data_IF_052681839014
#
_entry.id   IF_052681839014
#
_cell.length_a   1.000
_cell.length_b   1.000
_cell.length_c   1.000
_cell.angle_alpha   90.00
_cell.angle_beta   90.00
_cell.angle_gamma   90.00
#
_symmetry.space_group_name_H-M   'P 1'
#
loop_
_entity.id
_entity.type
_entity.pdbx_description
1 polymer ?
#
# COMPACT_ATOMS: atom_id res chain seq x y z
N UNK A 1 14.01 -24.98 -14.62
CA UNK A 1 13.19 -24.85 -13.87
C UNK A 1 12.14 -25.86 -13.92
N UNK A 2 12.10 -26.95 -12.84
CA UNK A 2 11.03 -28.21 -12.83
C UNK A 2 10.06 -27.62 -12.98
N UNK A 3 9.30 -26.59 -12.65
CA UNK A 3 7.70 -25.98 -12.97
C UNK A 3 7.33 -25.22 -13.71
N UNK A 4 8.16 -25.28 -15.04
CA UNK A 4 8.13 -23.67 -15.98
C UNK A 4 6.94 -24.16 -16.42
N UNK A 5 6.48 -25.35 -17.19
CA UNK A 5 5.27 -26.09 -17.64
C UNK A 5 4.31 -26.18 -16.97
N UNK A 6 3.79 -25.98 -15.47
CA UNK A 6 3.18 -25.93 -14.75
C UNK A 6 1.23 -25.03 -15.31
N UNK A 7 2.02 -23.82 -15.41
CA UNK A 7 0.66 -23.07 -16.21
C UNK A 7 -0.03 -23.40 -17.41
N UNK A 8 0.86 -24.57 -18.25
CA UNK A 8 -0.05 -24.91 -18.85
C UNK A 8 -1.16 -26.12 -18.55
N UNK A 9 -0.99 -26.60 -17.77
CA UNK A 9 -1.71 -27.69 -17.40
C UNK A 9 -3.15 -27.46 -16.95
N UNK A 10 -3.27 -25.91 -16.31
CA UNK A 10 -4.56 -25.51 -15.95
C UNK A 10 -5.15 -24.46 -17.07
N UNK A 11 -5.39 -24.59 -17.92
CA UNK A 11 -6.13 -22.91 -19.00
C UNK A 11 -7.10 -22.83 -18.09
N UNK A 12 -7.77 -23.36 -17.25
CA UNK A 12 -8.97 -22.56 -16.28
C UNK A 12 -8.76 -21.63 -15.64
N UNK A 13 -7.53 -21.82 -15.25
CA UNK A 13 -6.83 -20.96 -13.70
C UNK A 13 -6.01 -20.54 -14.18
N UNK A 14 -5.56 -18.72 -13.99
CA UNK A 14 -4.45 -18.18 -13.95
C UNK A 14 -3.48 -18.33 -13.12
N UNK A 15 -2.01 -18.77 -13.33
CA UNK A 15 -1.34 -20.21 -12.58
C UNK A 15 -0.07 -18.56 -12.69
N UNK A 16 -0.13 -17.94 -11.29
CA UNK A 16 1.40 -17.45 -11.03
C UNK A 16 2.88 -18.18 -10.10
N UNK A 17 3.90 -18.25 -10.59
CA UNK A 17 4.86 -18.36 -10.02
C UNK A 17 6.21 -17.56 -9.53
N UNK A 18 6.61 -18.02 -8.24
CA UNK A 18 7.18 -17.41 -7.86
C UNK A 18 8.24 -17.67 -6.81
N UNK A 19 9.22 -17.89 -7.30
CA UNK A 19 10.11 -18.88 -7.14
C UNK A 19 10.00 -20.82 -6.78
N UNK A 20 9.37 -21.01 -5.34
CA UNK A 20 8.70 -22.19 -5.03
C UNK A 20 7.23 -22.08 -4.78
N UNK A 21 6.57 -21.09 -4.61
CA UNK A 21 5.29 -20.26 -4.42
C UNK A 21 4.29 -20.38 -5.87
N UNK A 22 3.68 -21.28 -5.18
CA UNK A 22 2.40 -21.37 -6.87
C UNK A 22 1.23 -20.74 -6.73
N UNK A 23 1.00 -20.11 -7.03
CA UNK A 23 -0.53 -19.64 -6.97
C UNK A 23 -1.58 -19.54 -8.23
N UNK A 24 -2.73 -20.15 -7.94
CA UNK A 24 -3.80 -20.47 -9.07
C UNK A 24 -5.23 -19.49 -8.88
N UNK A 25 -5.54 -18.57 -9.70
CA UNK A 25 -6.04 -17.70 -9.31
C UNK A 25 -7.53 -18.35 -10.45
N UNK A 26 -8.91 -17.83 -10.19
CA UNK A 26 -9.92 -18.22 -10.80
C UNK A 26 -11.30 -17.50 -10.48
N UNK A 27 -11.75 -17.20 -10.96
CA UNK A 27 -13.48 -16.75 -10.72
C UNK A 27 -14.26 -17.39 -11.47
N UNK A 28 -15.52 -17.47 -10.54
CA UNK A 28 -17.28 -18.09 -11.49
C UNK A 28 -18.14 -16.47 -10.97
N UNK A 29 -19.41 -16.83 -11.46
CA UNK A 29 -20.62 -16.36 -10.86
C UNK A 29 -21.48 -16.90 -10.26
N UNK A 30 -20.98 -18.12 -9.43
CA UNK A 30 -22.01 -19.06 -8.95
C UNK A 30 -20.90 -20.13 -7.92
N UNK A 31 -21.44 -20.48 -6.75
CA UNK A 31 -20.58 -21.43 -6.23
C UNK A 31 -20.29 -22.76 -6.95
N UNK A 32 -21.48 -23.33 -7.57
CA UNK A 32 -21.43 -24.46 -8.13
C UNK A 32 -20.74 -24.47 -8.75
N UNK A 33 -20.06 -23.76 -9.61
CA UNK A 33 -19.43 -23.55 -10.87
C UNK A 33 -17.77 -23.12 -10.19
N UNK A 34 -17.96 -22.46 -8.98
CA UNK A 34 -16.67 -22.45 -8.18
C UNK A 34 -16.31 -23.88 -7.95
N UNK A 35 -17.06 -24.83 -7.41
CA UNK A 35 -16.72 -26.22 -7.04
C UNK A 35 -16.34 -26.96 -7.92
N UNK A 36 -17.21 -26.83 -8.94
CA UNK A 36 -16.79 -27.60 -10.59
C UNK A 36 -15.46 -27.07 -11.40
N UNK A 37 -15.68 -25.84 -11.39
CA UNK A 37 -13.86 -25.58 -11.81
C UNK A 37 -12.75 -26.10 -10.59
N UNK A 38 -12.89 -25.66 -9.57
CA UNK A 38 -11.92 -26.25 -8.42
C UNK A 38 -11.68 -27.45 -8.95
N UNK A 39 -12.67 -28.32 -8.71
CA UNK A 39 -12.16 -29.79 -8.83
C UNK A 39 -11.61 -30.32 -10.41
N UNK A 40 -11.83 -29.39 -11.41
CA UNK A 40 -10.95 -29.47 -13.10
C UNK A 40 -9.93 -29.47 -12.86
N UNK A 41 -9.59 -28.25 -12.38
CA UNK A 41 -8.12 -27.44 -11.90
C UNK A 41 -7.20 -28.48 -10.83
N UNK A 42 -7.71 -29.02 -10.05
CA UNK A 42 -7.38 -30.26 -9.04
C UNK A 42 -6.92 -31.55 -9.44
N UNK A 43 -7.77 -31.68 -10.54
CA UNK A 43 -7.34 -32.93 -11.61
C UNK A 43 -6.04 -32.83 -12.15
N UNK A 44 -6.71 -31.64 -13.04
CA UNK A 44 -5.32 -31.25 -13.89
C UNK A 44 -3.96 -31.26 -13.38
N UNK A 45 -4.13 -30.79 -12.06
CA UNK A 45 -2.86 -30.02 -10.82
C UNK A 45 -2.29 -31.87 -10.55
N UNK A 46 -3.17 -32.07 -10.09
CA UNK A 46 -2.93 -33.85 -9.62
C UNK A 46 -2.39 -34.98 -10.50
N UNK A 47 -2.67 -34.75 -11.98
CA UNK A 47 -2.03 -35.53 -13.06
C UNK A 47 -0.42 -35.40 -13.61
N UNK A 48 -0.57 -33.35 -13.22
CA UNK A 48 0.96 -33.08 -13.90
C UNK A 48 1.62 -33.44 -12.57
N UNK A 49 1.51 -33.45 -11.47
CA UNK A 49 2.28 -33.44 -10.02
C UNK A 49 2.71 -35.14 -9.90
N UNK A 50 1.61 -36.30 -10.29
CA UNK A 50 2.13 -37.33 -10.94
C UNK A 50 3.07 -37.70 -11.22
N UNK A 51 2.72 -36.90 -12.96
CA UNK A 51 3.61 -37.18 -14.13
C UNK A 51 5.02 -36.70 -13.63
N UNK A 52 5.24 -35.56 -12.90
CA UNK A 52 6.49 -34.70 -12.69
C UNK A 52 7.47 -35.45 -11.11
N UNK A 53 6.30 -36.45 -10.87
CA UNK A 53 6.80 -37.23 -9.14
C UNK A 53 7.02 -36.28 -8.04
N UNK A 54 6.61 -35.43 -8.12
CA UNK A 54 6.65 -34.63 -7.40
C UNK A 54 5.23 -34.50 -6.13
N UNK A 55 5.41 -33.97 -5.36
CA UNK A 55 4.07 -34.20 -4.09
C UNK A 55 4.11 -32.97 -3.36
N UNK A 56 2.85 -32.17 -3.26
CA UNK A 56 2.35 -31.48 -2.61
C UNK A 56 2.72 -31.13 -0.83
N UNK A 57 3.10 -30.44 -0.60
CA UNK A 57 2.85 -30.20 0.78
C UNK A 57 1.43 -29.25 1.20
N UNK A 58 0.74 -30.24 1.93
CA UNK A 58 -1.01 -29.78 1.85
C UNK A 58 -1.25 -29.08 3.12
N UNK A 59 0.00 -29.12 4.36
CA UNK A 59 -0.05 -28.48 5.56
C UNK A 59 0.50 -26.83 5.20
N UNK A 60 1.30 -26.96 4.01
CA UNK A 60 1.73 -25.17 3.87
C UNK A 60 0.76 -24.64 3.17
N UNK A 61 -0.36 -25.48 2.24
CA UNK A 61 -1.21 -25.08 0.63
C UNK A 61 -2.86 -25.04 2.10
N UNK A 62 -2.53 -23.86 1.04
CA UNK A 62 -4.38 -23.37 1.57
C UNK A 62 -5.00 -22.50 0.06
N UNK A 63 -6.09 -22.60 0.40
CA UNK A 63 -7.04 -21.90 -0.57
C UNK A 63 -8.25 -20.69 0.42
N UNK A 64 -8.50 -19.62 -0.91
CA UNK A 64 -9.25 -18.57 0.17
C UNK A 64 -10.40 -18.37 -1.00
N UNK A 65 -11.44 -18.00 -0.57
CA UNK A 65 -12.49 -17.28 -1.70
C UNK A 65 -12.80 -16.08 -1.51
N UNK A 66 -12.64 -15.06 -2.19
CA UNK A 66 -12.92 -13.52 -2.19
C UNK A 66 -14.12 -13.18 -3.00
N UNK A 67 -14.60 -12.87 -1.50
CA UNK A 67 -16.58 -12.49 -1.79
C UNK A 67 -17.00 -10.97 -1.89
N UNK A 68 -17.46 -10.31 -2.44
CA UNK A 68 -17.90 -9.37 -2.40
C UNK A 68 -19.05 -8.74 -1.15
N UNK A 69 -20.21 -9.88 -0.79
CA UNK A 69 -20.49 -9.54 0.51
C UNK A 69 -19.88 -10.12 1.77
N UNK A 70 -19.98 -9.27 2.66
CA UNK A 70 -19.62 -9.91 4.73
C UNK A 70 -20.59 -11.12 5.01
N UNK A 71 -21.58 -11.14 4.24
CA UNK A 71 -22.64 -11.93 4.53
C UNK A 71 -21.72 -13.71 4.56
N UNK A 72 -21.61 -14.29 5.38
CA UNK A 72 -21.48 -15.90 5.43
C UNK A 72 -22.35 -16.81 4.53
N UNK A 73 -21.30 -17.25 4.26
CA UNK A 73 -22.08 -18.70 2.80
C UNK A 73 -22.08 -19.82 3.49
N UNK A 74 -23.11 -20.30 3.90
CA UNK A 74 -22.58 -21.73 4.15
C UNK A 74 -22.05 -22.67 3.03
N UNK A 75 -22.44 -22.55 1.83
CA UNK A 75 -22.11 -23.47 1.20
C UNK A 75 -20.89 -23.63 0.60
N UNK A 76 -19.93 -22.53 0.95
CA UNK A 76 -18.62 -22.45 0.45
C UNK A 76 -18.19 -23.38 1.13
N UNK A 77 -16.81 -24.24 0.13
CA UNK A 77 -16.42 -25.18 0.22
C UNK A 77 -15.30 -24.87 1.33
N UNK A 78 -15.03 -25.77 2.61
CA UNK A 78 -14.13 -25.58 3.95
C UNK A 78 -13.04 -26.46 3.37
N UNK A 79 -13.00 -27.10 2.18
CA UNK A 79 -11.88 -28.27 1.75
C UNK A 79 -11.55 -28.16 0.77
N UNK A 80 -10.29 -28.64 0.32
CA UNK A 80 -10.65 -28.93 -1.37
C UNK A 80 -9.57 -30.38 -1.58
N UNK A 81 -10.36 -31.48 -2.02
CA UNK A 81 -9.15 -32.82 -2.08
C UNK A 81 -8.39 -32.05 -3.36
N UNK A 82 -7.33 -33.00 -2.77
CA UNK A 82 -5.89 -33.24 -4.05
C UNK A 82 -5.07 -33.99 -3.56
N UNK A 83 -4.80 -34.82 -4.27
CA UNK A 83 -3.75 -35.98 -4.56
C UNK A 83 -4.16 -37.05 -2.90
N UNK A 84 -5.27 -37.36 -2.36
CA UNK A 84 -5.47 -37.80 -1.37
C UNK A 84 -5.61 -37.23 -0.03
N UNK A 85 -5.17 -35.75 -0.01
CA UNK A 85 -5.20 -35.13 0.71
C UNK A 85 -6.09 -33.47 1.24
N UNK A 86 -6.24 -33.15 1.79
CA UNK A 86 -7.52 -31.81 1.86
C UNK A 86 -6.93 -30.75 2.34
N UNK A 87 -6.57 -30.00 0.81
CA UNK A 87 -6.75 -28.63 1.22
C UNK A 87 -7.43 -28.26 2.17
N UNK A 88 -7.01 -27.28 3.32
CA UNK A 88 -8.50 -26.35 3.94
C UNK A 88 -8.66 -24.95 3.68
N UNK A 89 -9.44 -24.46 4.16
CA UNK A 89 -9.67 -23.00 3.72
C UNK A 89 -8.91 -22.15 4.80
N UNK A 90 -8.64 -21.06 4.09
CA UNK A 90 -8.00 -20.22 5.11
C UNK A 90 -8.59 -18.68 4.82
N UNK A 91 -8.93 -17.95 6.00
CA UNK A 91 -10.00 -16.32 5.96
C UNK A 91 -8.50 -15.69 5.62
N UNK A 92 -7.66 -15.90 5.88
CA UNK A 92 -6.13 -15.23 5.43
C UNK A 92 -5.36 -16.09 5.14
N UNK A 93 -4.95 -15.34 3.45
CA UNK A 93 -3.64 -15.92 3.31
C UNK A 93 -2.17 -14.82 2.95
N UNK A 94 -1.00 -15.76 3.05
CA UNK A 94 -0.53 -14.49 2.66
C UNK A 94 0.29 -14.77 1.07
N UNK A 95 0.13 -13.68 0.36
CA UNK A 95 0.86 -13.68 -1.12
C UNK A 95 1.80 -12.44 -1.30
N UNK A 96 2.65 -13.02 -1.43
CA UNK A 96 4.16 -12.20 -1.63
C UNK A 96 4.41 -11.31 -0.69
N UNK A 97 4.58 -11.66 0.83
CA UNK A 97 4.54 -10.91 1.74
C UNK A 97 3.32 -9.95 2.29
N UNK A 98 1.98 -10.08 1.69
CA UNK A 98 0.90 -9.29 1.60
C UNK A 98 -0.02 -9.90 2.36
N UNK A 99 -0.61 -9.70 3.24
CA UNK A 99 -1.73 -10.61 4.18
C UNK A 99 -3.10 -9.90 3.11
N UNK A 100 -3.80 -11.20 2.78
CA UNK A 100 -5.02 -10.68 1.71
C UNK A 100 -6.12 -11.59 2.92
N UNK A 101 -7.12 -10.81 3.18
CA UNK A 101 -7.82 -11.82 3.63
C UNK A 101 -9.40 -11.95 2.60
N UNK A 102 -10.34 -12.28 2.74
CA UNK A 102 -11.37 -12.47 2.07
C UNK A 102 -12.57 -11.71 2.02
N UNK A 103 -12.41 -10.91 2.43
CA UNK A 103 -13.19 -9.21 2.26
C UNK A 103 -11.97 -8.33 1.59
N UNK A 104 -10.60 -8.47 1.49
CA UNK A 104 -9.75 -7.88 1.33
C UNK A 104 -9.69 -6.47 1.95
N UNK A 105 -9.78 -6.45 2.92
CA UNK A 105 -10.26 -4.97 4.43
C UNK A 105 -8.45 -4.42 4.81
N UNK A 106 -7.38 -5.70 4.32
CA UNK A 106 -5.97 -6.05 4.62
C UNK A 106 -6.00 -5.65 5.94
N UNK A 107 -7.01 -6.47 7.17
CA UNK A 107 -7.14 -6.07 8.31
C UNK A 107 -5.78 -6.20 9.16
N UNK A 108 -5.80 -7.77 9.15
CA UNK A 108 -4.54 -8.57 9.38
C UNK A 108 -3.41 -8.29 8.65
N UNK A 109 -3.29 -7.59 7.87
CA UNK A 109 -2.19 -7.11 7.13
C UNK A 109 -1.12 -6.19 7.80
N UNK A 110 -2.60 -4.97 7.86
CA UNK A 110 -2.02 -3.42 8.84
C UNK A 110 -1.51 -3.82 10.18
N UNK A 111 -2.27 -4.97 10.98
CA UNK A 111 -1.65 -5.05 12.48
C UNK A 111 -0.75 -5.86 12.08
N UNK A 112 -0.35 -6.85 11.27
CA UNK A 112 1.16 -7.24 11.33
C UNK A 112 2.31 -6.36 11.11
N UNK A 113 2.02 -4.74 10.11
CA UNK A 113 2.81 -3.73 10.21
C UNK A 113 2.99 -2.64 11.39
N UNK A 114 1.87 -2.71 12.03
CA UNK A 114 2.03 -2.26 13.01
C UNK A 114 2.86 -2.96 14.36
N UNK A 115 2.61 -4.30 14.19
CA UNK A 115 3.19 -4.97 15.33
C UNK A 115 4.61 -4.75 15.01
N UNK A 116 5.29 -5.08 13.79
CA UNK A 116 6.57 -4.77 13.19
C UNK A 116 6.76 -3.33 13.62
N UNK A 117 6.36 -2.56 13.25
CA UNK A 117 7.11 -0.87 14.36
C UNK A 117 6.81 -0.49 15.56
N UNK A 118 5.98 -1.45 16.20
CA UNK A 118 5.84 -1.16 17.44
C UNK A 118 7.01 -1.72 17.99
N UNK A 119 7.80 -2.79 17.65
CA UNK A 119 9.14 -3.31 18.06
C UNK A 119 9.81 -2.39 17.94
N UNK A 120 9.84 -1.46 16.91
CA UNK A 120 11.45 -0.19 17.22
C UNK A 120 11.30 0.89 17.97
N UNK A 121 10.20 1.32 19.06
CA UNK A 121 10.04 1.85 19.85
C UNK A 121 11.16 2.02 20.65
N UNK A 122 11.88 0.70 21.50
CA UNK A 122 12.63 0.15 22.34
C UNK A 122 13.94 0.69 21.41
N UNK A 123 14.33 -0.18 20.13
CA UNK A 123 15.37 0.06 19.67
C UNK A 123 16.08 1.51 19.37
N UNK A 124 14.74 2.57 18.99
CA UNK A 124 14.81 3.69 18.24
C UNK A 124 15.46 4.65 19.74
N UNK A 125 14.66 4.23 20.98
CA UNK A 125 14.85 5.01 22.44
C UNK A 125 16.17 5.17 22.73
N UNK A 126 16.87 3.41 22.68
CA UNK A 126 18.43 3.18 23.18
C UNK A 126 19.03 3.54 22.33
N UNK A 127 18.76 4.03 20.88
CA UNK A 127 20.20 4.53 19.85
C UNK A 127 19.80 6.35 19.50
N UNK A 128 18.83 6.91 19.65
CA UNK A 128 18.36 8.29 19.35
C UNK A 128 19.40 9.24 20.16
N UNK A 129 19.97 8.91 21.20
CA UNK A 129 21.10 10.33 21.69
C UNK A 129 22.13 10.13 21.13
N UNK A 130 22.73 9.24 20.04
CA UNK A 130 23.85 8.79 19.50
C UNK A 130 23.40 9.55 17.69
N UNK A 131 22.27 10.12 17.21
CA UNK A 131 22.06 10.75 16.13
C UNK A 131 22.03 11.40 16.11
N UNK A 132 22.23 11.93 14.75
CA UNK A 132 22.46 13.01 13.71
C UNK A 132 21.76 12.83 12.78
N UNK A 133 20.86 14.07 11.88
CA UNK A 133 19.65 14.51 11.24
C UNK A 133 19.84 12.95 10.15
N UNK A 134 21.28 12.87 9.26
CA UNK A 134 21.41 12.11 8.32
C UNK A 134 20.97 10.71 8.67
N UNK A 135 21.82 10.42 10.17
CA UNK A 135 21.54 9.10 10.46
C UNK A 135 20.07 8.86 11.00
N UNK A 136 19.42 9.69 11.81
CA UNK A 136 18.04 9.70 11.61
C UNK A 136 17.27 9.37 10.43
N UNK A 137 17.71 9.75 9.05
CA UNK A 137 16.85 9.76 8.17
C UNK A 137 17.10 8.33 7.31
N UNK A 138 18.31 7.59 7.21
CA UNK A 138 19.30 6.57 6.79
C UNK A 138 18.49 5.50 7.65
N UNK A 139 18.09 5.44 8.76
CA UNK A 139 17.51 4.19 10.05
C UNK A 139 15.52 4.64 9.87
N UNK A 140 15.12 5.53 9.16
CA UNK A 140 13.77 5.59 8.96
C UNK A 140 13.86 4.99 7.47
N UNK A 141 14.48 5.27 6.93
CA UNK A 141 14.32 4.40 5.76
C UNK A 141 14.61 2.73 5.33
N UNK A 142 15.95 2.41 6.20
CA UNK A 142 15.96 1.33 6.49
C UNK A 142 14.82 0.91 7.50
N UNK A 143 14.26 1.25 8.43
CA UNK A 143 12.67 0.04 9.00
C UNK A 143 12.03 0.17 9.32
N UNK A 144 11.53 2.09 9.32
CA UNK A 144 10.14 2.18 8.91
C UNK A 144 9.59 2.31 7.41
N UNK A 145 10.56 3.34 6.83
CA UNK A 145 9.68 3.71 5.31
C UNK A 145 9.21 1.77 4.44
N UNK A 146 10.31 1.30 4.77
CA UNK A 146 10.31 -0.07 4.07
C UNK A 146 9.31 -0.91 4.25
N UNK A 147 9.35 -0.97 5.37
CA UNK A 147 8.00 -1.54 5.78
C UNK A 147 6.56 -1.42 5.61
N UNK A 148 6.42 0.09 5.91
CA UNK A 148 5.01 1.33 5.40
C UNK A 148 5.10 0.68 3.55
N UNK A 149 6.30 0.83 2.97
CA UNK A 149 6.49 1.21 1.80
C UNK A 149 5.80 -0.53 0.72
N UNK A 150 5.95 -1.34 1.31
CA UNK A 150 6.02 -2.23 0.48
C UNK A 150 4.51 -2.89 0.95
N UNK A 151 3.93 -3.05 -0.49
CA UNK A 151 2.96 -3.48 -0.82
C UNK A 151 2.07 -2.19 -0.80
N UNK A 152 2.09 -0.82 -0.57
CA UNK A 152 1.26 -0.12 0.19
C UNK A 152 0.33 0.44 -1.28
N UNK A 153 0.85 0.16 -2.35
CA UNK A 153 -0.55 0.68 -3.76
C UNK A 153 -1.83 -0.54 -3.42
N UNK A 154 -0.94 -1.81 -3.03
CA UNK A 154 -1.95 -2.84 -2.32
C UNK A 154 -3.28 -2.45 -1.18
N UNK A 155 -2.49 -2.47 -0.09
CA UNK A 155 -2.84 -2.47 1.54
C UNK A 155 -3.11 -1.30 1.61
N UNK A 156 -2.65 0.00 0.91
CA UNK A 156 -3.06 1.13 1.31
C UNK A 156 -4.11 2.20 0.74
N UNK A 157 -5.14 0.90 -0.08
CA UNK A 157 -6.10 1.26 -0.02
C UNK A 157 -7.46 0.78 0.46
N UNK A 158 -7.19 -0.11 2.01
CA UNK A 158 -7.86 0.04 3.36
C UNK A 158 -8.55 1.16 3.36
N UNK A 159 -9.34 0.81 4.76
CA UNK A 159 -10.37 1.93 5.45
C UNK A 159 -9.35 2.97 6.01
N UNK A 160 -9.74 4.46 5.73
CA UNK A 160 -8.54 5.56 6.16
C UNK A 160 -8.55 5.23 8.04
N UNK A 161 -9.36 5.20 8.91
CA UNK A 161 -9.21 4.38 9.66
C UNK A 161 -7.89 4.06 10.44
N UNK A 162 -8.01 2.52 9.67
CA UNK A 162 -6.62 1.63 9.83
C UNK A 162 -5.06 2.53 8.85
N UNK A 163 -5.67 2.99 7.66
CA UNK A 163 -4.14 3.48 7.25
C UNK A 163 -3.86 4.83 8.53
N UNK A 164 -4.21 5.42 9.14
CA UNK A 164 -4.57 6.39 10.42
C UNK A 164 -3.62 5.29 11.46
N UNK A 165 -3.79 4.71 11.75
CA UNK A 165 -3.15 3.93 12.87
C UNK A 165 -1.66 3.70 12.44
N UNK A 166 -0.89 3.07 10.71
CA UNK A 166 -0.24 3.35 10.83
C UNK A 166 0.59 4.38 10.72
N UNK A 167 0.13 5.64 10.29
CA UNK A 167 0.19 7.19 10.17
C UNK A 167 0.62 7.74 11.94
N UNK A 168 0.08 6.87 12.86
CA UNK A 168 0.13 7.19 14.25
C UNK A 168 1.55 6.58 14.42
N UNK A 169 1.94 5.64 14.19
CA UNK A 169 3.02 4.79 14.74
C UNK A 169 4.07 5.48 14.12
N UNK A 170 4.24 5.79 12.90
CA UNK A 170 5.18 6.87 11.78
C UNK A 170 5.47 8.19 12.77
N UNK A 171 4.49 8.83 13.12
CA UNK A 171 4.62 10.18 13.72
C UNK A 171 5.65 9.87 15.36
N UNK A 172 4.70 8.78 15.58
CA UNK A 172 5.68 8.30 17.26
C UNK A 172 7.11 7.90 17.11
N UNK A 173 6.92 7.37 16.16
CA UNK A 173 8.23 6.46 15.81
C UNK A 173 9.08 7.62 15.22
N UNK A 174 8.94 8.51 14.58
CA UNK A 174 10.03 9.73 14.19
C UNK A 174 9.98 10.64 15.63
N UNK A 175 9.43 10.98 15.95
CA UNK A 175 9.23 11.92 17.45
C UNK A 175 10.48 11.59 18.38
N UNK A 176 10.37 9.78 18.47
CA UNK A 176 11.42 9.16 19.41
C UNK A 176 12.58 9.10 18.99
N UNK A 177 13.01 8.86 17.58
CA UNK A 177 14.17 9.19 16.78
C UNK A 177 14.85 10.44 16.50
N UNK A 178 13.75 10.97 16.69
CA UNK A 178 14.35 13.01 16.58
C UNK A 178 14.65 13.43 17.73
N UNK A 179 14.53 12.76 19.03
CA UNK A 179 14.39 13.21 20.56
C UNK A 179 13.69 14.25 21.06
N UNK A 180 12.02 14.09 20.11
CA UNK A 180 11.13 15.16 20.23
C UNK A 180 10.31 15.00 21.45
N UNK A 181 9.59 15.93 22.24
CA UNK A 181 8.76 15.57 23.37
C UNK A 181 7.42 15.04 22.44
N UNK A 182 6.21 14.32 23.06
CA UNK A 182 5.19 13.98 22.63
C UNK A 182 4.59 15.18 21.88
N UNK A 183 4.10 16.57 22.62
CA UNK A 183 3.40 17.43 21.64
C UNK A 183 4.20 18.59 20.66
N UNK A 184 5.28 17.71 20.20
CA UNK A 184 5.83 18.83 18.86
C UNK A 184 5.29 17.88 17.67
N UNK A 185 5.27 19.23 16.81
CA UNK A 185 4.30 19.00 15.57
C UNK A 185 5.05 18.28 15.09
N UNK A 186 4.01 17.32 14.34
CA UNK A 186 4.53 16.26 13.20
C UNK A 186 4.41 16.75 12.02
N UNK A 187 4.15 17.72 11.93
CA UNK A 187 4.03 18.33 10.17
C UNK A 187 5.67 19.29 10.08
N UNK A 188 5.43 19.74 11.18
CA UNK A 188 7.03 20.46 11.50
C UNK A 188 8.14 19.29 11.08
N UNK A 189 7.87 18.31 11.95
CA UNK A 189 8.91 16.90 11.84
C UNK A 189 9.01 16.31 10.33
N UNK A 190 8.31 16.40 9.85
CA UNK A 190 7.81 15.22 8.51
C UNK A 190 8.72 16.87 7.43
N UNK A 191 8.45 18.14 7.67
CA UNK A 191 8.97 19.12 6.64
C UNK A 191 10.52 19.13 6.98
N UNK A 192 11.29 19.35 8.66
CA UNK A 192 12.33 19.52 8.80
C UNK A 192 13.47 17.98 8.49
N UNK A 193 12.36 16.86 8.50
CA UNK A 193 13.13 15.80 8.14
C UNK A 193 13.07 15.46 6.70
N UNK A 194 12.53 15.60 5.93
CA UNK A 194 11.63 16.04 4.49
C UNK A 194 11.78 14.38 4.49
N UNK A 195 10.56 13.76 4.84
CA UNK A 195 9.95 12.54 5.28
C UNK A 195 8.27 12.43 4.81
N UNK A 196 8.26 11.72 3.86
CA UNK A 196 6.66 11.65 3.42
C UNK A 196 5.28 11.30 4.49
N UNK A 197 3.99 11.59 4.34
CA UNK A 197 3.33 10.74 5.26
C UNK A 197 2.95 9.48 4.90
N UNK A 198 2.03 8.79 5.63
CA UNK A 198 2.01 7.26 4.92
C UNK A 198 1.21 7.57 3.43
N UNK A 199 0.10 8.62 3.83
CA UNK A 199 -0.91 8.92 2.41
C UNK A 199 0.26 9.61 1.35
N UNK A 200 1.20 10.27 1.31
CA UNK A 200 2.01 10.26 0.19
C UNK A 200 2.72 10.02 -0.22
N UNK A 201 3.44 8.35 0.59
CA UNK A 201 4.02 7.18 -0.02
C UNK A 201 3.00 6.88 -0.51
N UNK A 202 1.72 6.41 -0.12
CA UNK A 202 1.07 5.39 -1.08
C UNK A 202 0.42 6.28 -2.75
N UNK A 203 0.31 7.46 -2.51
CA UNK A 203 -0.22 8.39 -3.33
C UNK A 203 1.58 8.31 -4.96
N UNK A 204 2.58 8.52 -3.87
CA UNK A 204 4.19 8.56 -4.72
C UNK A 204 3.82 6.93 -5.90
N UNK A 205 3.84 6.36 -4.99
CA UNK A 205 3.97 4.48 -5.52
C UNK A 205 2.96 4.18 -6.33
N UNK A 206 1.69 5.27 -6.44
CA UNK A 206 0.36 4.93 -7.38
C UNK A 206 0.59 5.52 -8.43
N UNK A 207 1.12 6.86 -8.46
CA UNK A 207 1.73 7.99 -9.08
C UNK A 207 3.00 7.10 -10.21
N UNK A 208 3.94 6.76 -9.45
CA UNK A 208 4.94 6.10 -10.20
C UNK A 208 4.64 4.98 -10.33
N UNK A 209 3.57 4.37 -10.86
CA UNK A 209 3.24 2.98 -11.31
C UNK A 209 2.06 3.56 -12.66
N UNK A 210 1.24 4.27 -12.58
CA UNK A 210 0.92 5.08 -13.60
C UNK A 210 1.87 5.97 -14.80
N UNK A 211 2.46 6.34 -14.11
CA UNK A 211 3.55 7.26 -15.02
C UNK A 211 4.33 6.07 -15.67
N UNK A 212 4.77 4.28 -14.92
CA UNK A 212 5.21 3.69 -15.60
C UNK A 212 4.77 3.22 -16.59
N UNK A 213 3.35 2.73 -16.54
CA UNK A 213 2.82 2.84 -17.74
C UNK A 213 1.86 3.44 -18.68
N UNK A 214 2.54 4.65 -18.75
CA UNK A 214 2.76 5.42 -19.98
C UNK A 214 3.69 5.51 -20.70
N UNK A 215 4.87 5.11 -19.68
CA UNK A 215 6.16 5.10 -20.43
C UNK A 215 6.91 3.83 -21.28
N UNK A 216 5.43 2.98 -20.71
CA UNK A 216 5.52 1.69 -21.62
C UNK A 216 6.64 1.03 -20.75
N UNK A 217 7.31 0.87 -19.13
CA UNK A 217 8.23 0.52 -18.49
C UNK A 217 7.03 -0.86 -17.56
N UNK A 218 6.06 -0.88 -17.65
CA UNK A 218 5.08 -2.09 -17.31
C UNK A 218 5.38 -3.08 -18.20
N UNK A 219 5.29 -4.53 -17.56
CA UNK A 219 4.71 -6.05 -18.04
C UNK A 219 3.89 -5.69 -18.69
N UNK A 220 3.78 -7.11 -20.33
CA UNK A 220 2.64 -6.92 -21.16
C UNK A 220 1.34 -7.06 -20.71
N UNK A 221 1.29 -7.94 -19.75
CA UNK A 221 0.15 -8.41 -18.55
C UNK A 221 -0.45 -6.36 -18.45
N UNK A 222 0.15 -5.46 -18.26
CA UNK A 222 -0.45 -4.46 -17.72
C UNK A 222 -1.40 -3.65 -18.89
N UNK A 223 -0.84 -3.92 -20.23
CA UNK A 223 -1.20 -3.41 -21.71
C UNK A 223 -2.82 -3.14 -21.62
N UNK A 224 -3.86 -1.93 -21.64
CA UNK A 224 -4.30 -1.36 -21.87
C UNK A 224 -5.25 -1.49 -20.44
N UNK A 225 -4.36 -1.35 -19.15
CA UNK A 225 -4.90 -1.44 -18.45
C UNK A 225 -5.25 -0.09 -17.73
N UNK A 226 -4.92 0.67 -18.44
CA UNK A 226 -5.61 2.48 -18.54
C UNK A 226 -5.90 2.74 -19.62
N UNK A 227 -7.22 3.40 -20.19
CA UNK A 227 -7.37 4.12 -21.25
C UNK A 227 -7.30 5.30 -21.27
N UNK A 228 -6.63 5.89 -22.33
CA UNK A 228 -6.91 7.80 -22.70
C UNK A 228 -8.26 7.59 -22.96
N UNK A 229 -8.35 9.22 -23.08
CA UNK A 229 -9.60 9.94 -23.38
C UNK A 229 -9.64 10.03 -25.03
N UNK A 230 -8.77 10.32 -25.07
CA UNK A 230 -8.37 9.71 -26.75
C UNK A 230 -8.62 8.65 -27.47
N UNK A 231 -8.51 7.66 -26.57
CA UNK A 231 -8.73 6.21 -27.61
C UNK A 231 -10.49 6.08 -27.67
N UNK A 232 -10.78 6.77 -27.31
CA UNK A 232 -12.65 6.13 -27.18
C UNK A 232 -13.17 7.55 -27.74
N UNK A 233 -13.10 9.06 -28.12
CA UNK A 233 -13.45 9.92 -29.16
C UNK A 233 -12.36 10.31 -29.71
N UNK A 234 -13.33 10.80 -31.23
CA UNK A 234 -12.34 10.71 -32.37
C UNK A 234 -12.25 12.34 -32.31
N UNK A 235 -12.19 12.89 -30.98
CA UNK A 235 -11.98 14.28 -30.86
C UNK A 235 -10.75 14.74 -29.97
N UNK A 236 -9.94 14.98 -31.03
CA UNK A 236 -8.18 15.71 -30.42
C UNK A 236 -8.50 16.95 -29.19
N UNK A 237 -8.76 16.72 -28.30
CA UNK A 237 -8.95 17.98 -27.04
C UNK A 237 -7.32 17.77 -26.47
N UNK A 238 -6.79 19.13 -26.59
CA UNK A 238 -5.64 19.94 -26.11
C UNK A 238 -5.20 18.72 -25.16
N UNK A 239 -5.71 18.28 -24.03
CA UNK A 239 -5.61 17.36 -23.25
C UNK A 239 -5.54 16.12 -22.99
N UNK A 240 -6.88 16.02 -24.11
CA UNK A 240 -7.24 13.94 -23.67
C UNK A 240 -5.90 12.96 -24.15
N UNK A 241 -4.86 13.18 -24.70
CA UNK A 241 -4.21 12.48 -24.55
C UNK A 241 -3.30 11.74 -23.52
N UNK A 242 -3.27 12.71 -22.28
CA UNK A 242 -2.48 12.40 -20.73
C UNK A 242 -3.73 12.29 -19.90
N UNK A 243 -4.83 12.09 -20.13
CA UNK A 243 -6.07 11.91 -18.94
C UNK A 243 -6.48 10.56 -19.13
N UNK A 244 -6.61 9.64 -17.78
CA UNK A 244 -7.16 8.68 -18.03
C UNK A 244 -8.39 8.96 -17.98
N UNK A 245 -9.43 7.61 -18.71
CA UNK A 245 -10.62 7.49 -18.44
C UNK A 245 -10.91 6.66 -17.14
N UNK A 246 -11.87 7.48 -16.39
CA UNK A 246 -12.64 6.23 -15.07
C UNK A 246 -13.39 5.85 -15.55
N UNK A 247 -13.58 4.66 -15.70
CA UNK A 247 -15.07 3.72 -15.93
C UNK A 247 -15.74 3.81 -14.71
N UNK A 248 -16.75 3.63 -14.69
CA UNK A 248 -18.04 3.55 -13.90
C UNK A 248 -17.80 2.37 -13.14
N UNK A 249 -17.90 2.18 -11.92
CA UNK A 249 -17.50 0.85 -10.91
C UNK A 249 -18.69 0.94 -10.08
N UNK A 250 -19.09 -0.71 -10.38
CA UNK A 250 -20.49 -1.42 -9.77
C UNK A 250 -19.89 -1.46 -7.89
N UNK A 251 -18.86 -1.71 -7.21
CA UNK A 251 -18.75 -2.01 -6.23
C UNK A 251 -17.65 -0.78 -6.07
N UNK A 252 -17.40 -1.10 -4.00
CA UNK A 252 -16.93 0.04 -3.29
C UNK A 252 -15.45 -0.31 -3.63
N UNK A 253 -15.43 -2.11 -3.74
CA UNK A 253 -14.12 -2.47 -3.85
C UNK A 253 -13.50 -2.19 -5.29
N UNK A 254 -14.14 -2.32 -6.25
CA UNK A 254 -13.73 -1.33 -7.96
C UNK A 254 -13.41 -0.17 -7.38
N UNK A 255 -14.09 0.59 -6.79
CA UNK A 255 -13.41 2.15 -6.47
C UNK A 255 -12.53 2.56 -5.84
N UNK A 256 -12.05 1.08 -4.90
CA UNK A 256 -10.55 1.11 -4.44
C UNK A 256 -9.47 0.83 -5.11
N UNK A 257 -9.61 0.29 -6.40
CA UNK A 257 -8.66 -0.20 -7.31
C UNK A 257 -7.72 0.59 -7.64
N UNK A 258 -6.55 0.05 -7.89
CA UNK A 258 -5.35 0.84 -8.25
C UNK A 258 -5.98 1.87 -9.70
N UNK A 259 -6.09 0.37 -10.55
CA UNK A 259 -7.36 1.32 -12.12
C UNK A 259 -7.98 2.55 -11.86
N UNK A 260 -8.86 2.54 -11.53
CA UNK A 260 -9.86 3.61 -10.74
C UNK A 260 -9.11 5.16 -9.53
N UNK A 261 -8.26 4.42 -8.75
CA UNK A 261 -7.42 5.49 -7.83
C UNK A 261 -6.53 6.22 -8.72
N UNK A 262 -5.48 5.03 -9.33
CA UNK A 262 -4.49 5.80 -10.07
C UNK A 262 -4.85 6.70 -11.20
N UNK A 263 -5.83 6.55 -12.35
CA UNK A 263 -6.45 7.62 -12.93
C UNK A 263 -7.02 8.71 -12.46
N UNK A 264 -8.04 8.44 -11.29
CA UNK A 264 -8.46 9.83 -10.51
C UNK A 264 -6.91 10.53 -10.29
N UNK A 265 -6.14 9.93 -9.66
CA UNK A 265 -4.45 10.41 -8.69
C UNK A 265 -3.62 11.23 -10.15
N UNK A 266 -3.56 10.55 -11.28
CA UNK A 266 -2.79 11.19 -12.53
C UNK A 266 -3.65 12.10 -13.27
N UNK A 267 -5.22 12.44 -13.29
CA UNK A 267 -5.84 13.45 -13.61
C UNK A 267 -5.58 14.41 -12.67
N UNK A 268 -5.84 14.54 -11.72
CA UNK A 268 -5.08 15.65 -10.62
C UNK A 268 -3.78 15.81 -11.17
N UNK A 269 -3.29 15.36 -11.34
CA UNK A 269 -1.14 15.63 -11.41
C UNK A 269 -0.83 16.39 -12.07
N UNK A 270 -0.27 17.69 -12.09
CA UNK A 270 0.30 18.99 -12.60
C UNK A 270 1.05 18.27 -13.98
N UNK A 271 0.93 18.75 -14.91
CA UNK A 271 1.73 18.79 -16.38
C UNK A 271 2.98 18.65 -15.76
N UNK A 272 3.54 19.15 -15.04
CA UNK A 272 5.16 19.15 -15.05
C UNK A 272 5.62 17.86 -14.39
N UNK A 273 4.53 17.69 -13.84
CA UNK A 273 5.01 16.23 -12.87
C UNK A 273 4.93 14.80 -14.02
N UNK A 274 3.56 14.72 -15.11
CA UNK A 274 2.95 13.71 -16.12
C UNK A 274 4.57 14.05 -16.78
N UNK A 275 5.44 15.53 -17.52
CA UNK A 275 6.26 15.43 -18.69
C UNK A 275 7.61 15.25 -18.07
N UNK A 276 7.65 13.89 -17.30
CA UNK A 276 9.20 13.41 -16.00
C UNK A 276 9.04 12.60 -17.33
N UNK A 277 10.77 12.42 -17.77
CA UNK A 277 10.86 11.23 -18.09
C UNK A 277 11.21 9.36 -17.64
N UNK A 278 11.72 9.89 -16.37
CA UNK A 278 12.16 8.82 -15.32
C UNK A 278 11.12 8.45 -13.74
N UNK A 279 10.68 7.41 -13.63
CA UNK A 279 9.99 7.21 -12.66
C UNK A 279 10.84 7.52 -11.29
N UNK A 280 11.81 7.72 -11.25
CA UNK A 280 12.54 8.59 -9.82
C UNK A 280 12.72 9.60 -10.01
N UNK A 281 12.74 10.37 -11.10
CA UNK A 281 12.95 11.83 -10.83
C UNK A 281 11.32 12.12 -10.51
N UNK A 282 10.53 11.63 -11.38
CA UNK A 282 8.62 11.49 -10.56
C UNK A 282 8.72 11.62 -9.06
N UNK A 283 9.36 10.61 -8.33
CA UNK A 283 9.39 10.12 -7.07
C UNK A 283 10.18 11.77 -6.38
N UNK A 284 10.96 11.97 -6.95
CA UNK A 284 11.67 13.26 -6.03
C UNK A 284 10.88 14.22 -6.34
N UNK A 285 10.65 14.79 -7.47
CA UNK A 285 9.66 16.06 -7.46
C UNK A 285 8.58 15.72 -6.91
N UNK A 286 7.74 14.86 -6.97
CA UNK A 286 6.29 14.77 -5.98
C UNK A 286 6.85 15.02 -4.78
N UNK A 287 7.69 14.13 -3.99
CA UNK A 287 8.42 14.58 -2.40
C UNK A 287 8.61 15.84 -2.30
N UNK A 288 9.44 16.70 -3.34
CA UNK A 288 9.61 18.05 -2.88
C UNK A 288 8.13 18.85 -2.73
N UNK A 289 7.37 18.68 -4.09
CA UNK A 289 5.69 18.95 -3.72
C UNK A 289 5.12 19.05 -2.20
N UNK A 290 5.00 17.92 -1.92
CA UNK A 290 4.48 17.35 -0.43
C UNK A 290 5.12 17.88 0.72
N UNK A 291 6.51 18.20 0.29
CA UNK A 291 6.98 19.08 1.60
C UNK A 291 7.30 20.30 1.44
N UNK A 292 6.72 20.77 0.47
CA UNK A 292 6.53 22.19 0.32
C UNK A 292 5.36 22.63 1.04
N UNK A 293 3.90 21.58 0.76
CA UNK A 293 2.95 21.67 1.29
C UNK A 293 2.99 22.07 2.60
N UNK A 294 3.87 21.03 3.11
CA UNK A 294 3.47 20.48 4.60
C UNK A 294 4.24 22.05 5.26
N UNK A 295 5.10 22.65 4.51
CA UNK A 295 5.75 24.21 4.96
C UNK A 295 5.02 25.29 5.41
N UNK A 296 4.09 25.40 3.78
CA UNK A 296 3.23 26.30 3.40
C UNK A 296 2.01 26.05 4.51
N UNK A 297 1.31 24.76 4.90
CA UNK A 297 0.50 24.64 5.99
C UNK A 297 1.18 25.35 7.75
N UNK A 298 2.21 25.22 7.29
CA UNK A 298 2.81 25.89 8.99
C UNK A 298 2.81 27.20 9.24
N UNK A 299 3.08 27.91 7.97
CA UNK A 299 3.02 29.23 7.94
C UNK A 299 2.02 29.11 7.86
N UNK A 300 0.85 29.22 7.61
CA UNK A 300 -0.30 29.50 7.72
C UNK A 300 -0.89 29.47 9.11
N UNK A 301 -0.49 27.92 9.64
CA UNK A 301 -1.08 28.25 11.28
C UNK A 301 -0.36 28.96 11.95
N UNK A 302 0.86 29.31 11.65
CA UNK A 302 1.59 30.25 12.59
C UNK A 302 0.77 32.10 12.00
N UNK A 303 0.68 32.13 11.24
CA UNK A 303 0.14 33.63 10.81
C UNK A 303 -1.47 33.62 11.49
N UNK A 304 -2.30 32.48 11.43
CA UNK A 304 -3.00 32.82 11.70
C UNK A 304 -3.36 33.12 14.21
N UNK A 305 -2.49 32.00 14.08
CA UNK A 305 -2.41 31.94 15.61
C UNK A 305 -1.74 33.65 15.87
N UNK A 306 -1.12 33.94 15.74
CA UNK A 306 -0.36 34.94 15.51
C UNK A 306 -1.50 36.97 15.42
N UNK A 307 -2.67 36.29 14.26
CA UNK A 307 -3.17 37.55 14.45
C UNK A 307 -4.87 37.24 14.99
N UNK A 308 -4.72 35.94 15.40
CA UNK A 308 -6.65 35.89 16.69
C UNK A 308 -5.55 36.02 17.48
N UNK A 309 -4.67 35.56 17.94
CA UNK A 309 -3.71 35.72 19.69
C UNK A 309 -2.65 36.29 19.59
N UNK A 310 -2.46 37.86 19.81
CA UNK A 310 -1.36 38.00 19.62
C UNK A 310 -0.23 37.86 21.19
N UNK A 311 0.84 37.52 20.82
CA UNK A 311 1.69 37.06 22.29
C UNK A 311 1.16 37.97 23.54
N UNK A 312 0.00 37.53 24.38
CA UNK A 312 0.50 38.53 25.88
C UNK A 312 2.07 38.76 26.47
N UNK A 313 1.93 40.06 26.20
CA UNK A 313 3.57 40.71 26.75
C UNK A 313 3.28 40.55 27.86
N UNK A 314 3.98 39.69 28.90
CA UNK A 314 3.98 39.36 29.96
C UNK A 314 5.42 40.13 30.41
N UNK A 315 5.09 41.77 30.72
CA UNK A 315 6.19 42.55 31.50
C UNK A 315 7.11 41.68 32.62
N UNK A 316 8.19 41.24 32.91
CA UNK A 316 8.71 40.62 33.65
C UNK A 316 8.38 41.40 34.76
N UNK A 317 7.91 40.27 35.98
CA UNK A 317 7.54 40.44 37.19
C UNK A 317 9.28 40.82 37.54
N UNK A 318 8.82 42.07 38.38
CA UNK A 318 10.32 42.45 39.19
C UNK A 318 10.86 41.44 40.30
N UNK A 319 11.84 40.93 40.20
CA UNK A 319 12.21 40.10 41.41
C UNK A 319 12.11 40.46 42.59
N UNK A 320 11.40 39.94 43.73
CA UNK A 320 11.18 40.40 45.21
C UNK A 320 12.57 40.12 45.38
N UNK A 321 13.39 41.35 45.89
CA UNK A 321 14.86 41.39 46.57
C UNK A 321 14.25 41.20 48.21
N UNK A 322 14.81 39.26 48.51
CA UNK A 322 14.78 39.39 49.64
C UNK A 322 15.80 39.51 50.68
N UNK A 323 15.32 40.77 51.40
CA UNK A 323 16.65 40.77 52.56
C UNK A 323 16.45 39.70 53.72
N UNK A 324 17.72 39.02 53.90
CA UNK A 324 17.91 38.70 55.17
C UNK A 324 18.31 39.01 56.10
N UNK A 325 17.73 38.87 57.50
CA UNK A 325 18.54 39.54 58.84
C UNK A 325 19.49 38.75 59.42
#
# INVERSE_FOLDING_TARGET
MFINDLPNCCPEGKTRLFADDTTIFFHSNSIENIKSKSKIIMTHLTNWFKANKLTLNSEKSSFTIFKSSKKDNPNLPNQIEFLDQYIKRATDIKFLGVILDENLTFNQHINEICNKLKRLFHIFYNIRDFLNNNNIKAIYYALVYSRIKYGISVYGQACKTKIKRIQTLQNQLLKVLAGKEYRFSTDRLHSELELLKVTDIKEQEILAFVHNFFSNRLPPVFNGYFETLISNHNRNTRNGANLTRITGHSSEFAAKSIKIQGAKLWNKTDKNLKNVTKSKMLKTKFKTLCIQNYKDQLQYTSSFLTTFFPPIITKPLASPKFHFP
#
